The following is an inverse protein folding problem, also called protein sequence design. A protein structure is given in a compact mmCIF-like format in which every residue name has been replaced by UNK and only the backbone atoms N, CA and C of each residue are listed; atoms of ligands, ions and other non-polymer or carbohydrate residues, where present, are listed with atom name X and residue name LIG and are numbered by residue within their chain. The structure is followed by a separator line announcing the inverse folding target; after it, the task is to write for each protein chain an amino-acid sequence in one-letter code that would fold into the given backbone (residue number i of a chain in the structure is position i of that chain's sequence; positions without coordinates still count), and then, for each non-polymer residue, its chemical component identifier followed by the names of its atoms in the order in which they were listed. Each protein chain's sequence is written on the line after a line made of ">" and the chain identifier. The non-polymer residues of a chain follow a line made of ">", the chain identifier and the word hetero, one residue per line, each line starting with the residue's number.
data_IF_332834561814
#
_entry.id   IF_332834561814
#
_cell.length_a   1.000
_cell.length_b   1.000
_cell.length_c   1.000
_cell.angle_alpha   90.00
_cell.angle_beta   90.00
_cell.angle_gamma   90.00
#
_symmetry.space_group_name_H-M   'P 1'
#
loop_
_entity.id
_entity.type
_entity.pdbx_description
1 polymer ?
#
# COMPACT_ATOMS: atom_id res chain seq x y z
N UNK A 1 -10.68 -31.63 -30.57
CA UNK A 1 -11.45 -30.00 -30.55
C UNK A 1 -10.80 -29.72 -29.00
N UNK A 2 -9.59 -30.60 -28.76
CA UNK A 2 -8.34 -30.73 -27.38
C UNK A 2 -7.28 -29.80 -27.18
N UNK A 3 -6.65 -29.32 -28.05
CA UNK A 3 -5.73 -28.62 -28.28
C UNK A 3 -5.87 -27.32 -27.96
N UNK A 4 -6.65 -26.64 -27.85
CA UNK A 4 -6.95 -24.98 -27.36
C UNK A 4 -6.92 -24.95 -25.50
N UNK A 5 -7.59 -26.16 -24.52
CA UNK A 5 -7.35 -26.10 -23.52
C UNK A 5 -5.81 -26.32 -23.01
N UNK A 6 -5.20 -27.40 -23.41
CA UNK A 6 -3.63 -27.31 -23.21
C UNK A 6 -2.75 -26.13 -23.17
N UNK A 7 -2.59 -25.63 -23.86
CA UNK A 7 -2.34 -24.29 -24.60
C UNK A 7 -2.46 -23.09 -23.16
N UNK A 8 -3.98 -23.11 -23.01
CA UNK A 8 -4.10 -21.75 -22.13
C UNK A 8 -3.60 -22.21 -20.80
N UNK A 9 -4.24 -23.60 -20.40
CA UNK A 9 -3.58 -24.19 -18.81
C UNK A 9 -1.98 -23.81 -19.04
N UNK A 10 -1.41 -23.99 -19.95
CA UNK A 10 0.24 -23.70 -19.98
C UNK A 10 0.41 -22.41 -19.68
N UNK A 11 -0.32 -21.78 -20.16
CA UNK A 11 -0.15 -19.80 -20.17
C UNK A 11 -0.25 -19.58 -18.61
N UNK A 12 -1.25 -19.90 -18.38
CA UNK A 12 -2.01 -20.28 -17.06
C UNK A 12 -0.32 -20.26 -15.73
N UNK A 13 -0.01 -21.60 -16.08
CA UNK A 13 1.15 -21.62 -15.01
C UNK A 13 2.08 -21.31 -15.06
N UNK A 14 2.52 -20.54 -16.52
CA UNK A 14 3.69 -19.60 -16.66
C UNK A 14 3.42 -18.41 -16.16
N UNK A 15 1.93 -18.16 -16.57
CA UNK A 15 2.12 -16.91 -15.74
C UNK A 15 1.86 -16.67 -13.80
N UNK A 16 1.46 -17.68 -13.14
CA UNK A 16 1.42 -18.37 -12.02
C UNK A 16 3.03 -18.42 -11.08
N UNK A 17 3.76 -18.97 -12.21
CA UNK A 17 5.09 -19.03 -11.92
C UNK A 17 6.24 -17.89 -11.82
N UNK A 18 5.61 -16.59 -12.80
CA UNK A 18 6.14 -15.38 -12.92
C UNK A 18 5.61 -14.72 -11.41
N UNK A 19 4.64 -14.67 -11.06
CA UNK A 19 4.11 -14.25 -9.62
C UNK A 19 4.67 -14.59 -8.66
N UNK A 20 4.81 -15.54 -8.27
CA UNK A 20 5.30 -16.39 -6.89
C UNK A 20 6.83 -16.21 -6.92
N UNK A 21 7.65 -15.76 -8.65
CA UNK A 21 8.96 -15.19 -8.15
C UNK A 21 8.96 -13.55 -7.94
N UNK A 22 7.77 -12.71 -8.58
CA UNK A 22 7.40 -11.38 -8.53
C UNK A 22 7.06 -11.72 -6.81
N UNK A 23 6.61 -12.21 -6.06
CA UNK A 23 6.20 -11.90 -4.68
C UNK A 23 7.39 -12.26 -4.02
N UNK A 24 8.88 -12.93 -4.26
CA UNK A 24 9.88 -13.10 -3.77
C UNK A 24 10.95 -11.85 -3.59
N UNK A 25 10.50 -10.93 -4.64
CA UNK A 25 11.49 -10.04 -4.68
C UNK A 25 11.01 -8.59 -4.13
N UNK A 26 9.01 -8.69 -4.03
CA UNK A 26 8.51 -7.47 -3.63
C UNK A 26 9.11 -7.75 -1.81
N UNK A 27 8.96 -8.79 -1.51
CA UNK A 27 8.81 -9.47 0.03
C UNK A 27 10.68 -8.42 0.42
N UNK A 28 12.06 -8.47 -0.36
CA UNK A 28 12.93 -7.98 -0.19
C UNK A 28 12.81 -6.66 -0.32
N UNK A 29 12.38 -6.41 -1.25
CA UNK A 29 11.78 -4.50 -1.19
C UNK A 29 11.08 -3.58 -0.23
N UNK A 30 10.14 -4.48 0.27
CA UNK A 30 9.28 -4.30 1.19
C UNK A 30 9.96 -4.07 2.86
N UNK A 31 11.23 -4.83 3.12
CA UNK A 31 12.29 -4.46 4.10
C UNK A 31 12.59 -3.34 3.76
N UNK A 32 13.07 -2.94 3.05
CA UNK A 32 14.38 -2.04 2.95
C UNK A 32 13.13 -0.58 2.67
N UNK A 33 12.04 -0.75 2.55
CA UNK A 33 10.86 0.87 2.00
C UNK A 33 10.33 0.61 3.60
N UNK A 34 9.83 -0.25 4.35
CA UNK A 34 9.79 -0.54 5.59
C UNK A 34 10.46 0.27 6.97
N UNK A 35 12.48 0.25 6.36
CA UNK A 35 12.97 0.17 7.56
C UNK A 35 13.69 1.71 6.96
N UNK A 36 12.80 2.40 5.70
CA UNK A 36 13.04 3.98 5.38
C UNK A 36 12.01 4.96 6.39
N UNK A 37 10.95 4.06 5.77
CA UNK A 37 9.44 4.62 6.71
C UNK A 37 9.48 4.71 8.17
N UNK A 38 10.18 3.91 8.58
CA UNK A 38 10.27 3.62 10.20
C UNK A 38 11.60 4.27 10.79
N UNK A 39 13.03 4.65 10.05
CA UNK A 39 13.78 5.29 10.74
C UNK A 39 14.19 6.85 10.36
N UNK A 40 13.72 7.18 9.01
CA UNK A 40 14.04 7.94 8.22
C UNK A 40 12.63 9.36 8.02
N UNK A 41 11.79 8.18 7.77
CA UNK A 41 10.18 9.41 7.63
C UNK A 41 9.86 9.74 8.94
N UNK A 42 11.10 9.93 10.43
CA UNK A 42 10.01 10.55 11.35
C UNK A 42 9.75 9.54 12.23
N UNK A 43 11.19 9.07 13.48
CA UNK A 43 10.63 7.54 14.46
C UNK A 43 9.99 7.61 14.86
N UNK A 44 9.50 8.67 15.82
CA UNK A 44 8.78 8.99 16.84
C UNK A 44 7.27 9.59 16.30
N UNK A 45 6.39 9.23 17.38
CA UNK A 45 5.24 10.16 17.43
C UNK A 45 5.36 11.45 18.59
N UNK A 46 5.39 12.82 18.33
CA UNK A 46 5.36 13.50 18.96
C UNK A 46 4.33 13.51 20.17
N UNK A 47 4.58 13.81 21.19
CA UNK A 47 3.36 13.56 22.01
C UNK A 47 2.17 14.60 22.11
N UNK A 48 2.15 15.91 21.25
CA UNK A 48 0.90 16.30 21.13
C UNK A 48 0.26 15.74 20.32
N UNK A 49 0.83 14.52 19.45
CA UNK A 49 0.04 13.93 18.35
C UNK A 49 -0.32 12.48 18.91
N UNK A 50 -0.45 11.92 19.89
CA UNK A 50 -0.96 10.79 20.34
C UNK A 50 -2.04 11.18 21.01
N UNK A 51 -2.89 11.55 21.18
CA UNK A 51 -4.06 11.94 20.90
C UNK A 51 -4.85 11.87 19.86
N UNK A 52 -4.63 11.93 18.59
CA UNK A 52 -4.81 12.32 17.41
C UNK A 52 -4.18 11.26 16.97
N UNK A 53 -3.67 10.20 16.90
CA UNK A 53 -3.20 8.86 16.67
C UNK A 53 -4.53 7.90 17.29
N UNK A 54 -4.61 7.77 18.87
CA UNK A 54 -5.61 6.61 19.30
C UNK A 54 -6.99 7.85 18.89
N UNK A 55 -7.06 8.34 18.79
CA UNK A 55 -9.01 9.15 18.66
C UNK A 55 -8.88 8.05 17.00
N UNK A 56 -8.05 8.59 15.88
CA UNK A 56 -7.80 7.84 14.46
C UNK A 56 -8.16 6.41 14.63
N UNK A 57 -6.91 5.88 15.38
CA UNK A 57 -6.79 4.30 15.23
C UNK A 57 -8.43 3.85 16.05
N UNK A 58 -9.40 4.28 17.29
CA UNK A 58 -10.28 3.91 17.84
C UNK A 58 -11.40 4.02 16.91
N UNK A 59 -11.11 4.85 15.58
CA UNK A 59 -12.74 4.98 14.45
C UNK A 59 -12.14 4.59 13.30
N UNK A 60 -10.79 3.51 13.08
CA UNK A 60 -10.63 2.87 11.85
C UNK A 60 -10.99 1.89 11.23
N UNK A 61 -12.04 1.37 12.17
CA UNK A 61 -13.01 0.42 11.95
C UNK A 61 -14.27 1.13 11.33
N UNK A 62 -14.56 2.10 11.46
CA UNK A 62 -15.67 3.33 10.37
C UNK A 62 -15.03 3.29 9.15
N UNK A 63 -13.33 3.38 9.08
CA UNK A 63 -12.94 3.28 7.70
C UNK A 63 -12.52 1.57 7.38
N UNK A 64 -13.36 1.23 6.54
CA UNK A 64 -13.59 0.04 5.75
C UNK A 64 -12.41 -0.32 4.94
N UNK A 65 -11.44 -0.49 5.07
CA UNK A 65 -10.44 -1.42 4.09
C UNK A 65 -10.83 -2.60 4.17
N UNK A 66 -11.25 -3.30 3.45
CA UNK A 66 -11.59 -5.20 3.38
C UNK A 66 -10.00 -5.12 3.62
N UNK A 67 -9.90 -6.60 4.66
CA UNK A 67 -8.94 -7.20 4.80
C UNK A 67 -8.43 -7.77 3.17
N UNK A 68 -7.11 -7.26 3.04
CA UNK A 68 -6.33 -7.55 2.04
C UNK A 68 -6.17 -9.56 1.77
N UNK A 69 -6.51 -9.85 3.18
CA UNK A 69 -6.28 -11.14 3.53
C UNK A 69 -7.33 -12.04 3.50
N UNK A 70 -8.91 -11.19 3.00
CA UNK A 70 -10.08 -11.81 3.04
C UNK A 70 -10.06 -12.11 1.40
N UNK A 71 -9.34 -11.25 0.29
CA UNK A 71 -9.57 -11.49 -0.83
C UNK A 71 -8.94 -12.78 -1.27
N UNK A 72 -9.34 -13.24 -2.39
CA UNK A 72 -9.12 -14.36 -3.80
C UNK A 72 -7.07 -13.55 -4.38
N UNK A 73 -6.53 -14.66 -4.27
CA UNK A 73 -5.55 -14.05 -5.09
C UNK A 73 -5.31 -13.08 -5.62
N UNK A 74 -6.14 -12.64 -6.72
CA UNK A 74 -6.11 -11.74 -7.76
C UNK A 74 -6.92 -10.46 -7.23
N UNK A 75 -7.95 -10.61 -6.34
CA UNK A 75 -8.53 -9.55 -5.74
C UNK A 75 -7.28 -8.89 -5.00
N UNK A 76 -6.49 -9.36 -4.01
CA UNK A 76 -5.30 -9.58 -3.12
C UNK A 76 -4.16 -8.52 -3.99
N UNK A 77 -3.84 -8.96 -5.70
CA UNK A 77 -2.76 -8.33 -6.22
C UNK A 77 -3.64 -6.86 -6.54
N UNK A 78 -4.43 -6.92 -7.31
CA UNK A 78 -4.72 -5.41 -7.54
C UNK A 78 -5.33 -4.91 -6.04
N UNK A 79 -5.77 -4.83 -5.44
CA UNK A 79 -5.14 -4.31 -4.17
C UNK A 79 -4.26 -3.97 -3.33
N UNK A 80 -3.42 -4.33 -3.67
CA UNK A 80 -2.11 -4.35 -3.52
C UNK A 80 -1.07 -3.21 -4.66
N UNK A 81 -1.25 -3.25 -5.93
CA UNK A 81 -1.17 -2.45 -6.54
C UNK A 81 -2.44 -0.79 -6.42
N UNK A 82 -3.35 -1.18 -6.05
CA UNK A 82 -3.61 0.11 -5.75
C UNK A 82 -3.91 0.70 -4.58
N UNK A 83 -3.24 0.04 -3.24
CA UNK A 83 -2.58 0.72 -2.17
C UNK A 83 -1.24 1.39 -2.91
N UNK A 84 -0.28 0.74 -2.83
CA UNK A 84 0.83 1.80 -3.71
C UNK A 84 0.56 2.84 -4.44
N UNK A 85 -0.19 2.61 -5.15
CA UNK A 85 -0.65 4.04 -5.93
C UNK A 85 -1.09 4.94 -5.00
N UNK A 86 -1.88 4.81 -4.42
CA UNK A 86 -2.30 5.64 -3.73
C UNK A 86 -1.65 5.80 -2.14
N UNK A 87 -0.99 5.42 -1.74
CA UNK A 87 0.24 5.69 -1.22
C UNK A 87 1.00 6.45 -1.33
N UNK A 88 1.57 6.47 -2.90
CA UNK A 88 2.48 7.48 -3.50
C UNK A 88 1.67 8.65 -3.70
N UNK A 89 0.13 8.44 -4.36
CA UNK A 89 -0.32 10.19 -4.61
C UNK A 89 -0.61 10.27 -2.98
N UNK A 90 -1.08 10.11 -1.93
CA UNK A 90 -0.85 10.52 -0.58
C UNK A 90 0.38 11.38 -0.10
N UNK A 91 1.42 10.66 -0.53
CA UNK A 91 3.10 11.06 -0.39
C UNK A 91 3.11 12.18 -1.54
N UNK A 92 2.59 12.96 -2.31
CA UNK A 92 2.31 13.23 -3.50
C UNK A 92 1.79 15.31 -2.82
N UNK A 93 1.18 14.93 -1.67
CA UNK A 93 0.53 16.05 -0.73
C UNK A 93 1.45 16.96 -0.34
N UNK A 94 0.72 17.91 0.17
CA UNK A 94 1.58 19.07 0.49
C UNK A 94 2.43 18.21 2.11
N UNK A 95 3.53 19.52 2.23
CA UNK A 95 4.20 18.72 3.72
C UNK A 95 4.54 19.44 3.73
N UNK A 96 4.63 21.43 3.92
CA UNK A 96 5.50 22.46 4.42
C UNK A 96 5.15 21.93 5.83
N UNK A 97 4.35 21.34 6.62
CA UNK A 97 3.99 21.19 7.97
C UNK A 97 4.84 20.17 8.67
N UNK A 98 5.96 19.07 7.45
CA UNK A 98 6.13 17.92 7.94
C UNK A 98 7.74 18.15 8.30
N UNK A 99 7.98 17.81 9.38
CA UNK A 99 9.64 17.62 9.36
C UNK A 99 10.51 15.95 9.02
N UNK A 100 10.10 15.48 8.35
CA UNK A 100 10.29 14.64 7.36
C UNK A 100 11.42 14.86 6.29
N UNK A 101 12.60 14.02 6.66
CA UNK A 101 13.54 14.39 5.18
C UNK A 101 12.81 14.24 3.81
N UNK A 102 13.04 15.39 3.15
CA UNK A 102 12.13 15.11 1.42
C UNK A 102 12.83 14.02 0.72
N UNK A 103 14.55 14.11 0.89
CA UNK A 103 15.14 13.02 0.21
C UNK A 103 14.40 11.21 0.50
N UNK A 104 14.23 11.64 1.60
CA UNK A 104 13.62 10.08 1.96
C UNK A 104 12.54 10.00 1.67
N UNK A 105 11.65 10.87 2.05
CA UNK A 105 10.24 10.78 0.79
C UNK A 105 10.02 10.22 -0.30
N UNK A 106 11.19 11.26 -1.12
CA UNK A 106 11.71 10.84 -2.52
C UNK A 106 12.02 9.25 -3.02
N UNK A 107 12.94 9.15 -2.02
CA UNK A 107 13.33 7.45 -2.42
C UNK A 107 12.49 6.19 -2.27
N UNK A 108 11.48 6.64 -0.83
CA UNK A 108 10.43 5.81 -1.29
C UNK A 108 9.69 5.80 -1.83
N UNK A 109 8.92 6.78 -2.25
CA UNK A 109 8.41 7.20 -3.41
C UNK A 109 8.67 5.96 -4.59
N UNK A 110 10.19 5.92 -4.72
CA UNK A 110 10.70 5.34 -5.99
C UNK A 110 10.37 4.09 -5.74
N UNK A 111 10.48 3.92 -4.32
CA UNK A 111 10.96 2.15 -4.09
C UNK A 111 9.36 1.33 -4.51
N UNK A 112 8.18 2.62 -3.88
CA UNK A 112 7.08 2.20 -4.15
C UNK A 112 6.62 1.79 -5.83
N UNK A 113 7.04 3.17 -6.69
CA UNK A 113 6.82 2.86 -7.98
C UNK A 113 7.45 1.52 -8.72
N UNK A 114 8.48 1.16 -8.22
CA UNK A 114 9.22 -0.09 -8.98
C UNK A 114 8.71 -1.16 -8.08
N UNK A 115 7.95 -0.95 -7.01
CA UNK A 115 6.77 -2.27 -6.61
C UNK A 115 6.24 -2.44 -7.48
N UNK A 116 5.23 -1.49 -7.96
CA UNK A 116 3.91 -0.81 -8.72
C UNK A 116 4.22 -1.67 -10.19
N UNK A 117 5.33 -1.37 -10.43
CA UNK A 117 6.09 -2.11 -12.01
C UNK A 117 6.37 -3.20 -11.58
N UNK A 118 6.95 -3.88 -10.90
CA UNK A 118 7.27 -5.15 -10.63
C UNK A 118 5.35 -5.96 -10.39
N UNK A 119 5.01 -5.70 -10.19
CA UNK A 119 3.01 -6.12 -9.83
C UNK A 119 2.47 -6.18 -11.26
N UNK A 120 2.80 -5.46 -12.27
CA UNK A 120 2.09 -5.15 -13.60
C UNK A 120 1.79 -6.46 -14.01
N UNK A 121 2.44 -7.28 -14.33
CA UNK A 121 2.70 -8.88 -15.19
C UNK A 121 1.67 -9.87 -14.05
N UNK A 122 1.52 -9.81 -12.93
CA UNK A 122 0.20 -10.66 -12.05
C UNK A 122 -0.93 -9.58 -11.88
N UNK A 123 -0.99 -8.65 -12.01
CA UNK A 123 -2.50 -8.26 -12.81
C UNK A 123 -3.93 -8.90 -13.16
N UNK A 124 -4.59 -9.37 -13.14
CA UNK A 124 -5.66 -9.59 -13.68
C UNK A 124 -6.91 -8.84 -14.13
N UNK A 125 -7.31 -8.74 -15.21
CA UNK A 125 -8.45 -7.66 -15.35
C UNK A 125 -9.82 -7.99 -14.86
N UNK A 126 -10.54 -6.97 -14.00
CA UNK A 126 -12.07 -7.32 -13.77
C UNK A 126 -12.40 -7.11 -12.20
N UNK A 127 -11.35 -6.55 -11.92
CA UNK A 127 -11.55 -6.32 -10.15
C UNK A 127 -11.56 -4.73 -9.59
N UNK A 128 -12.23 -4.08 -10.33
CA UNK A 128 -13.11 -2.39 -10.01
C UNK A 128 -13.15 -2.25 -8.99
N UNK A 129 -13.95 -3.38 -8.47
CA UNK A 129 -14.58 -2.99 -7.17
C UNK A 129 -13.90 -2.73 -5.72
N UNK A 130 -12.59 -3.89 -6.15
CA UNK A 130 -11.13 -3.63 -4.97
C UNK A 130 -10.91 -2.41 -5.12
N UNK A 131 -10.50 -2.09 -6.29
CA UNK A 131 -10.00 -0.90 -6.40
C UNK A 131 -10.64 0.03 -5.83
N UNK A 132 -12.19 0.16 -6.14
CA UNK A 132 -13.09 1.37 -5.57
C UNK A 132 -13.03 1.22 -3.86
N UNK A 133 -13.26 0.31 -3.48
CA UNK A 133 -13.43 0.10 -2.04
C UNK A 133 -11.70 0.29 -1.52
N UNK A 134 -10.75 0.42 -2.26
CA UNK A 134 -9.40 1.08 -1.67
C UNK A 134 -9.27 2.44 -1.68
N UNK A 135 -9.61 3.00 -3.09
CA UNK A 135 -9.56 4.76 -3.27
C UNK A 135 -10.52 5.47 -2.18
N UNK A 136 -11.60 4.27 -1.90
CA UNK A 136 -12.71 5.14 -0.81
C UNK A 136 -11.76 4.98 0.51
N UNK A 137 -11.15 4.36 1.24
CA UNK A 137 -10.58 4.54 1.98
C UNK A 137 -9.39 5.43 1.93
N UNK A 138 -8.87 5.70 0.99
CA UNK A 138 -7.29 6.46 0.91
C UNK A 138 -8.10 8.38 0.51
N UNK A 139 -9.50 8.30 0.01
CA UNK A 139 -10.34 8.96 0.07
C UNK A 139 -10.18 10.03 1.49
N UNK A 140 -10.39 9.23 2.52
CA UNK A 140 -10.93 9.35 3.61
C UNK A 140 -9.41 10.00 4.48
N UNK A 141 -8.35 8.98 3.98
CA UNK A 141 -6.62 9.24 4.27
C UNK A 141 -6.57 11.15 3.89
N UNK A 142 -7.30 11.22 2.53
CA UNK A 142 -6.87 12.50 2.08
C UNK A 142 -7.61 13.58 2.50
N UNK A 143 -8.45 12.90 2.84
CA UNK A 143 -9.38 13.93 3.41
C UNK A 143 -9.20 14.33 5.26
N UNK A 144 -8.57 13.44 5.61
CA UNK A 144 -8.43 13.87 7.02
C UNK A 144 -6.26 14.79 7.37
N UNK A 145 -6.03 14.22 6.15
CA UNK A 145 -4.97 15.45 5.95
C UNK A 145 -5.07 16.87 5.51
N UNK A 146 -6.48 17.24 4.77
CA UNK A 146 -6.91 18.48 4.62
C UNK A 146 -7.23 18.82 5.62
N UNK A 147 -8.20 18.28 6.58
CA UNK A 147 -9.26 19.11 7.58
C UNK A 147 -8.20 19.46 8.34
N UNK A 148 -7.29 18.40 8.89
CA UNK A 148 -5.74 18.77 9.73
C UNK A 148 -4.91 19.50 9.16
N UNK A 149 -5.10 20.28 7.99
CA UNK A 149 -4.38 21.56 7.27
C UNK A 149 -2.46 20.70 7.29
N UNK A 150 -2.49 19.80 6.78
CA UNK A 150 -1.24 18.99 6.63
C UNK A 150 -0.17 18.96 7.11
N UNK A 151 -0.86 19.03 8.95
CA UNK A 151 -0.11 19.34 10.28
C UNK A 151 0.68 17.49 10.48
N UNK A 152 2.00 17.64 11.30
CA UNK A 152 2.59 17.02 11.47
C UNK A 152 1.80 15.43 12.05
N UNK A 153 0.71 16.06 13.10
CA UNK A 153 0.16 14.92 13.70
C UNK A 153 -1.09 14.44 13.07
N UNK A 154 -1.25 14.87 11.47
CA UNK A 154 -2.01 14.23 10.54
C UNK A 154 -1.12 13.41 9.84
N UNK A 155 -0.26 13.47 9.61
CA UNK A 155 1.38 12.96 8.65
C UNK A 155 1.40 11.70 10.02
N UNK A 156 1.61 12.02 11.05
CA UNK A 156 1.53 10.61 11.97
C UNK A 156 0.76 9.68 11.57
N UNK A 157 -0.69 10.07 11.70
CA UNK A 157 -1.41 9.31 11.77
C UNK A 157 -1.37 8.49 10.24
N UNK A 158 -1.37 9.00 8.63
CA UNK A 158 -0.73 8.60 7.55
C UNK A 158 0.49 7.64 7.88
N UNK A 159 1.17 7.94 8.60
CA UNK A 159 2.76 7.06 8.59
C UNK A 159 2.20 5.68 9.01
N UNK A 160 1.43 5.25 10.23
CA UNK A 160 1.03 4.36 11.31
C UNK A 160 -0.04 3.67 10.12
N UNK A 161 -0.57 4.27 9.58
CA UNK A 161 -1.32 3.30 8.81
C UNK A 161 -0.69 2.99 7.30
N UNK A 162 -0.06 3.47 6.64
CA UNK A 162 1.11 2.82 5.63
C UNK A 162 1.78 1.70 6.59
N UNK A 163 2.69 1.85 7.53
CA UNK A 163 3.02 0.96 8.17
C UNK A 163 2.62 -0.20 8.56
N UNK A 164 1.10 -0.28 9.23
CA UNK A 164 0.39 -1.34 8.99
C UNK A 164 -0.09 -1.94 7.94
N UNK A 165 -0.11 -1.38 6.68
CA UNK A 165 -0.54 -2.15 5.62
C UNK A 165 0.06 -3.47 5.02
N UNK A 166 -0.59 -4.47 5.05
CA UNK A 166 -0.15 -5.52 4.45
C UNK A 166 0.55 -5.75 3.29
N UNK A 167 0.39 -4.87 2.42
CA UNK A 167 1.12 -4.28 1.20
C UNK A 167 2.84 -3.97 1.19
N UNK A 168 2.84 -3.54 2.65
CA UNK A 168 4.34 -2.65 3.23
C UNK A 168 4.80 -3.91 3.87
N UNK A 169 3.97 -4.80 4.77
CA UNK A 169 4.30 -5.51 6.12
C UNK A 169 4.18 -6.46 5.20
N UNK A 170 5.26 -7.68 5.52
CA UNK A 170 5.43 -8.83 4.91
C UNK A 170 4.89 -10.06 5.63
N UNK A 171 3.48 -10.00 6.13
CA UNK A 171 2.80 -11.10 6.25
C UNK A 171 1.89 -11.46 5.07
N UNK A 172 2.54 -12.67 4.31
CA UNK A 172 2.39 -13.78 3.15
C UNK A 172 1.04 -12.75 2.41
N UNK A 173 0.88 -12.10 1.15
CA UNK A 173 -0.16 -11.37 0.06
C UNK A 173 -0.13 -13.34 -0.37
N UNK A 174 -1.39 -14.11 0.69
CA UNK A 174 -1.69 -15.01 -0.80
C UNK A 174 -1.97 -14.86 -1.75
N UNK A 175 -1.31 -14.86 -2.68
CA UNK A 175 -1.64 -14.78 -4.17
C UNK A 175 -1.89 -16.75 -4.65
#
# INVERSE_FOLDING_TARGET
>A
MGQGNKYQEREEMYKSIGCSRVRGKLHETNQDNLELLSTRMGANIPRECINDVISFSSRSSEYNLPNIYEYQPGNATVAADEILQQIVYTLSQNHENLSWDDKSIAVFKLGLGQEIVTLVSCLHGGMENTRNAVRKYFRQINKLLKDKDYSECAWRIVQMEIRQRPALGGAHLHF
#
